data_IF_961021841408
#
_entry.id   IF_961021841408
#
_cell.length_a   1.000
_cell.length_b   1.000
_cell.length_c   1.000
_cell.angle_alpha   90.00
_cell.angle_beta   90.00
_cell.angle_gamma   90.00
#
_symmetry.space_group_name_H-M   'P 1'
#
loop_
_entity.id
_entity.type
_entity.pdbx_description
1 polymer ?
#
# COMPACT_ATOMS: atom_id res chain seq x y z
N UNK A 1 69.97 15.07 19.67
CA UNK A 1 69.73 14.30 18.65
C UNK A 1 69.53 12.60 19.03
N UNK A 2 68.37 12.36 19.67
CA UNK A 2 67.17 12.95 19.46
C UNK A 2 66.54 12.55 18.06
N UNK A 3 65.14 11.99 17.72
CA UNK A 3 64.49 11.66 18.89
C UNK A 3 63.50 10.12 19.19
N UNK A 4 63.31 9.57 19.99
CA UNK A 4 62.75 8.68 20.05
C UNK A 4 60.74 8.49 19.35
N UNK A 5 60.67 6.90 19.16
CA UNK A 5 59.70 6.55 18.72
C UNK A 5 58.93 6.30 19.85
N UNK A 6 57.64 6.49 20.14
CA UNK A 6 56.58 6.02 20.96
C UNK A 6 55.27 5.13 20.47
N UNK A 7 55.41 4.45 20.55
CA UNK A 7 53.98 3.61 20.23
C UNK A 7 52.77 4.00 20.85
N UNK A 8 51.63 3.91 20.27
CA UNK A 8 50.36 4.65 21.18
C UNK A 8 49.34 3.70 20.74
N UNK A 9 48.25 3.01 21.69
CA UNK A 9 47.24 2.46 21.47
C UNK A 9 46.14 2.83 20.86
N UNK A 10 45.22 2.25 20.53
CA UNK A 10 44.12 3.16 19.96
C UNK A 10 43.01 3.25 20.90
N UNK A 11 42.50 4.38 21.53
CA UNK A 11 41.60 4.78 22.83
C UNK A 11 39.97 4.03 22.51
N UNK A 12 38.87 4.02 22.68
CA UNK A 12 37.59 3.59 23.17
C UNK A 12 36.40 3.98 22.34
N UNK A 13 36.27 3.27 21.09
CA UNK A 13 35.11 3.82 19.73
C UNK A 13 33.60 4.80 20.73
N UNK A 14 33.30 6.08 20.64
CA UNK A 14 32.65 6.69 21.12
C UNK A 14 31.17 6.40 20.03
N UNK A 15 29.52 5.48 21.06
CA UNK A 15 28.50 5.81 20.39
C UNK A 15 28.24 7.08 20.42
N UNK A 16 27.27 7.58 19.55
CA UNK A 16 27.05 8.61 19.11
C UNK A 16 25.11 9.07 20.18
N UNK A 17 25.52 10.07 20.65
CA UNK A 17 23.98 10.18 21.64
C UNK A 17 22.93 11.00 21.04
N UNK A 18 22.27 10.43 21.73
CA UNK A 18 20.36 10.64 21.24
C UNK A 18 20.31 12.15 21.86
N UNK A 19 19.29 13.00 21.25
CA UNK A 19 19.01 13.82 21.89
C UNK A 19 16.92 14.63 22.00
N UNK A 20 16.99 15.02 22.77
CA UNK A 20 15.00 15.88 23.06
C UNK A 20 14.92 17.13 23.04
N UNK A 21 13.96 17.77 22.65
CA UNK A 21 13.73 19.36 22.56
C UNK A 21 12.41 19.77 22.87
N UNK A 22 11.68 20.80 22.66
CA UNK A 22 11.03 21.34 23.50
C UNK A 22 9.47 22.12 22.86
N UNK A 23 8.37 22.03 23.28
CA UNK A 23 6.92 21.42 22.73
C UNK A 23 6.27 23.36 21.65
N UNK A 24 6.66 23.88 22.55
CA UNK A 24 6.20 25.67 22.19
C UNK A 24 6.95 25.50 20.63
N UNK A 25 7.89 25.27 19.99
CA UNK A 25 8.65 25.30 18.54
C UNK A 25 7.36 24.97 17.58
N UNK A 26 7.09 24.04 17.74
CA UNK A 26 5.96 23.16 16.98
C UNK A 26 4.53 23.99 16.29
N UNK A 27 3.91 24.86 17.04
CA UNK A 27 2.57 25.15 17.12
C UNK A 27 2.23 27.14 16.53
N UNK A 28 3.65 27.15 16.73
CA UNK A 28 3.82 28.41 15.92
C UNK A 28 3.93 28.49 14.40
N UNK A 29 4.00 27.19 14.04
CA UNK A 29 4.54 26.46 12.65
C UNK A 29 3.19 26.54 11.86
N UNK A 30 2.26 26.13 12.35
CA UNK A 30 1.25 25.72 11.82
C UNK A 30 -0.17 26.83 11.85
N UNK A 31 0.25 27.30 12.49
CA UNK A 31 -0.75 28.92 12.60
C UNK A 31 -0.25 30.05 11.38
N UNK A 32 1.01 28.87 10.76
CA UNK A 32 1.10 30.24 9.84
C UNK A 32 1.16 29.94 8.77
N UNK A 33 0.42 29.03 8.31
CA UNK A 33 0.08 28.11 7.40
C UNK A 33 -1.87 28.20 6.70
N UNK A 34 -2.18 27.90 7.94
CA UNK A 34 -3.57 28.51 7.69
C UNK A 34 -4.33 30.25 7.34
N UNK A 35 -3.45 30.83 7.69
CA UNK A 35 -3.55 32.45 7.69
C UNK A 35 -3.43 32.93 6.23
N UNK A 36 -2.56 32.14 5.26
CA UNK A 36 -2.61 32.50 3.76
C UNK A 36 -3.43 31.65 3.21
N UNK A 37 -4.75 31.50 3.69
CA UNK A 37 -5.99 30.50 2.96
C UNK A 37 -7.31 30.95 2.88
N UNK A 38 -7.19 32.58 2.69
CA UNK A 38 -8.58 33.64 2.61
C UNK A 38 -8.82 34.10 1.10
N UNK A 39 -9.88 34.19 0.46
CA UNK A 39 -10.22 34.83 -0.55
C UNK A 39 -10.07 34.10 -1.81
N UNK A 40 -10.67 33.69 -3.02
CA UNK A 40 -12.34 33.64 -2.94
C UNK A 40 -12.23 32.64 -4.38
N UNK A 41 -13.66 31.92 -4.84
CA UNK A 41 -14.59 31.65 -4.83
C UNK A 41 -15.56 30.09 -5.11
N UNK A 42 -16.35 29.55 -4.75
CA UNK A 42 -17.45 29.76 -3.53
C UNK A 42 -18.43 28.28 -4.27
N UNK A 43 -19.09 28.01 -2.77
CA UNK A 43 -20.30 26.94 -3.16
C UNK A 43 -19.92 25.40 -3.49
N UNK A 44 -19.94 24.25 -3.34
CA UNK A 44 -21.29 24.14 -2.24
C UNK A 44 -21.26 23.34 -1.12
N UNK A 45 -22.37 23.42 -0.27
CA UNK A 45 -21.91 23.08 1.06
C UNK A 45 -22.68 21.45 1.74
N UNK A 46 -22.09 20.68 2.63
CA UNK A 46 -22.78 20.02 3.00
C UNK A 46 -21.91 19.50 3.84
N UNK A 47 -21.68 19.66 5.49
CA UNK A 47 -20.60 18.80 6.10
C UNK A 47 -21.26 18.07 7.40
N UNK A 48 -20.52 16.79 7.44
CA UNK A 48 -21.24 15.98 8.36
C UNK A 48 -19.80 15.09 8.51
N UNK A 49 -18.67 15.68 9.00
CA UNK A 49 -17.43 15.04 9.96
C UNK A 49 -17.50 13.52 10.67
N UNK A 50 -16.66 13.14 10.13
CA UNK A 50 -15.91 11.95 11.20
C UNK A 50 -14.67 11.37 10.63
N UNK A 51 -13.72 12.34 9.97
CA UNK A 51 -12.19 12.28 9.53
C UNK A 51 -10.91 12.14 10.58
N UNK A 52 -11.47 11.27 11.06
CA UNK A 52 -10.14 11.11 12.57
C UNK A 52 -9.09 10.76 12.00
N UNK A 53 -8.23 11.77 11.38
CA UNK A 53 -6.54 11.94 11.50
C UNK A 53 -6.07 12.02 11.70
N UNK A 54 -5.85 11.28 13.21
CA UNK A 54 -4.77 12.11 14.55
C UNK A 54 -3.46 12.86 13.94
N UNK A 55 -3.44 13.75 13.26
CA UNK A 55 -2.64 14.86 13.08
C UNK A 55 -1.50 14.68 14.83
N UNK A 56 -0.46 14.58 14.81
CA UNK A 56 0.42 14.02 15.95
C UNK A 56 -0.01 15.78 16.85
N UNK A 57 -0.44 15.10 18.00
CA UNK A 57 -0.60 16.00 19.22
C UNK A 57 0.93 16.64 19.42
N UNK A 58 1.20 17.93 19.29
CA UNK A 58 2.74 18.76 18.88
C UNK A 58 3.67 18.37 20.10
N UNK A 59 4.61 17.11 19.62
CA UNK A 59 5.13 16.73 21.71
C UNK A 59 6.31 16.50 21.04
N UNK A 60 7.22 18.05 20.65
CA UNK A 60 8.60 17.73 20.11
C UNK A 60 9.78 16.84 20.31
N UNK A 61 10.42 16.65 19.60
CA UNK A 61 11.91 17.21 19.59
C UNK A 61 12.04 17.72 18.48
N UNK A 62 12.85 18.37 18.57
CA UNK A 62 13.84 18.83 17.26
C UNK A 62 15.48 18.27 16.93
N UNK A 63 14.48 17.22 16.37
CA UNK A 63 15.92 16.68 15.34
C UNK A 63 16.47 18.39 14.55
N UNK A 64 17.61 17.83 14.45
CA UNK A 64 18.48 19.23 13.97
C UNK A 64 17.91 19.67 12.37
N UNK A 65 17.56 20.81 12.11
CA UNK A 65 16.61 20.97 11.04
C UNK A 65 17.92 20.84 9.85
N UNK A 66 17.29 19.98 9.23
CA UNK A 66 18.32 19.41 8.06
C UNK A 66 17.97 20.56 6.96
N UNK A 67 19.51 21.32 6.72
CA UNK A 67 19.24 22.72 5.96
C UNK A 67 19.40 22.49 4.81
N UNK A 68 18.38 22.69 3.58
CA UNK A 68 18.26 22.34 2.67
C UNK A 68 19.52 23.55 1.76
N UNK A 69 20.11 22.92 0.49
CA UNK A 69 21.33 23.97 -0.22
C UNK A 69 20.78 23.33 -1.80
N UNK A 70 20.43 24.56 -2.20
CA UNK A 70 20.24 24.51 -4.14
C UNK A 70 21.46 24.29 -4.24
N UNK A 71 22.09 22.62 -4.63
CA UNK A 71 22.83 22.15 -5.31
C UNK A 71 22.10 20.88 -6.25
N UNK A 72 23.17 20.55 -7.30
CA UNK A 72 22.60 19.25 -7.90
C UNK A 72 22.98 17.86 -6.97
N UNK A 73 21.91 17.07 -7.15
CA UNK A 73 22.17 16.06 -6.38
C UNK A 73 23.18 15.23 -7.15
N UNK A 74 23.91 14.56 -6.54
CA UNK A 74 25.16 13.57 -7.25
C UNK A 74 24.80 12.72 -6.57
N UNK A 75 24.28 11.44 -6.81
CA UNK A 75 25.05 10.11 -5.58
C UNK A 75 25.16 8.89 -7.03
N UNK A 76 26.09 8.19 -6.96
CA UNK A 76 26.80 7.06 -7.91
C UNK A 76 25.76 6.13 -7.65
N UNK A 77 24.34 6.28 -7.62
CA UNK A 77 23.61 5.10 -7.95
C UNK A 77 23.68 4.07 -9.04
N UNK A 78 24.26 2.56 -8.87
CA UNK A 78 23.89 1.59 -9.88
C UNK A 78 22.41 0.36 -9.56
N UNK A 79 21.85 1.05 -10.41
CA UNK A 79 20.35 -0.33 -10.69
C UNK A 79 21.10 -1.66 -11.17
N UNK A 80 20.37 -2.56 -10.45
CA UNK A 80 20.54 -3.69 -11.07
C UNK A 80 19.32 -4.19 -11.66
N UNK A 81 19.12 -3.96 -12.95
CA UNK A 81 17.48 -3.95 -13.86
C UNK A 81 17.22 -5.17 -13.06
N UNK A 82 15.57 -5.25 -12.82
CA UNK A 82 15.18 -6.01 -12.06
C UNK A 82 14.59 -6.93 -13.17
N UNK A 83 15.19 -8.19 -13.19
CA UNK A 83 14.72 -9.98 -14.14
C UNK A 83 13.42 -9.97 -13.51
N UNK A 84 12.88 -10.22 -14.46
CA UNK A 84 11.39 -11.08 -13.56
C UNK A 84 11.78 -12.45 -13.02
N UNK A 85 11.50 -12.30 -12.42
CA UNK A 85 11.35 -13.74 -11.61
C UNK A 85 10.75 -15.15 -12.71
N UNK A 86 11.69 -15.86 -12.97
CA UNK A 86 10.86 -17.35 -14.23
C UNK A 86 10.43 -17.97 -12.99
N UNK A 87 9.17 -18.30 -14.18
CA UNK A 87 7.98 -19.14 -13.49
C UNK A 87 8.60 -20.90 -12.92
N UNK A 88 8.61 -20.79 -11.50
CA UNK A 88 9.26 -21.83 -10.91
C UNK A 88 8.03 -22.84 -11.14
N UNK A 89 7.09 -22.98 -11.76
CA UNK A 89 5.76 -23.99 -11.83
C UNK A 89 5.69 -23.97 -12.53
N UNK A 90 5.54 -25.84 -13.26
CA UNK A 90 4.95 -26.16 -14.24
C UNK A 90 3.37 -26.25 -15.16
N UNK A 91 2.98 -26.14 -14.05
CA UNK A 91 1.56 -25.75 -14.07
C UNK A 91 0.71 -24.89 -12.68
N UNK A 92 -0.06 -24.01 -13.43
CA UNK A 92 -0.56 -22.73 -12.59
C UNK A 92 -1.21 -23.42 -10.79
N UNK A 93 -1.93 -24.45 -11.25
CA UNK A 93 -2.43 -25.13 -9.94
C UNK A 93 -1.47 -25.06 -8.83
N UNK A 94 -0.18 -25.68 -9.63
CA UNK A 94 1.01 -25.68 -8.35
C UNK A 94 1.23 -24.36 -7.63
N UNK A 95 1.02 -23.20 -8.04
CA UNK A 95 1.49 -21.92 -7.87
C UNK A 95 -0.09 -21.21 -7.24
N UNK A 96 -1.04 -22.06 -7.27
CA UNK A 96 -2.21 -21.78 -6.37
C UNK A 96 -2.20 -22.46 -5.13
N UNK A 97 -1.50 -23.58 -5.01
CA UNK A 97 -1.80 -24.27 -3.97
C UNK A 97 -0.51 -24.38 -2.91
N UNK A 98 0.34 -23.30 -3.27
CA UNK A 98 1.61 -23.13 -2.59
C UNK A 98 0.71 -21.73 -1.61
N UNK A 99 -0.33 -20.90 -2.34
CA UNK A 99 -1.08 -20.10 -1.28
C UNK A 99 -2.38 -21.06 -0.67
N UNK A 100 -3.50 -21.91 -1.25
CA UNK A 100 -4.07 -22.63 -0.31
C UNK A 100 -4.20 -23.68 -0.48
N UNK A 101 -3.23 -24.17 0.62
CA UNK A 101 -2.84 -25.12 1.16
C UNK A 101 -3.97 -26.62 1.30
N UNK A 102 -3.45 -27.82 1.61
CA UNK A 102 -4.36 -28.75 1.91
C UNK A 102 -5.24 -28.49 3.12
N UNK A 103 -4.14 -28.14 4.39
CA UNK A 103 -4.56 -27.82 5.35
C UNK A 103 -5.63 -26.50 5.50
N UNK A 104 -5.64 -25.63 4.71
CA UNK A 104 -6.59 -24.81 5.06
C UNK A 104 -7.76 -24.97 3.99
N UNK A 105 -8.36 -26.48 3.48
CA UNK A 105 -9.22 -27.09 2.91
C UNK A 105 -9.63 -27.83 4.00
N UNK A 106 -8.98 -28.18 4.49
CA UNK A 106 -9.52 -28.98 6.13
C UNK A 106 -9.96 -28.26 7.15
N UNK A 107 -9.19 -27.48 7.27
CA UNK A 107 -9.50 -26.58 8.76
C UNK A 107 -10.67 -25.49 8.11
N UNK A 108 -11.08 -25.18 6.75
CA UNK A 108 -12.20 -24.79 6.02
C UNK A 108 -13.58 -25.56 6.04
N UNK A 109 -13.27 -27.02 5.85
CA UNK A 109 -14.19 -28.02 5.96
C UNK A 109 -14.52 -28.38 7.11
N UNK A 110 -13.81 -28.41 7.74
CA UNK A 110 -14.07 -28.43 9.47
C UNK A 110 -14.87 -27.71 10.62
N UNK A 111 -14.66 -26.05 9.62
CA UNK A 111 -15.32 -24.82 10.82
C UNK A 111 -16.56 -24.68 9.75
N UNK A 112 -16.59 -24.84 8.44
CA UNK A 112 -17.72 -24.85 7.79
C UNK A 112 -19.36 -25.89 8.66
N UNK A 113 -18.79 -27.06 9.18
CA UNK A 113 -19.42 -28.07 9.36
C UNK A 113 -19.70 -27.44 11.01
N UNK A 114 -19.05 -27.24 11.65
CA UNK A 114 -18.65 -27.03 13.42
C UNK A 114 -20.08 -25.63 13.01
N UNK A 115 -19.80 -24.72 11.83
CA UNK A 115 -20.90 -23.63 12.03
C UNK A 115 -22.12 -23.77 11.79
N UNK A 116 -21.84 -24.69 11.22
CA UNK A 116 -24.03 -25.40 10.28
C UNK A 116 -24.15 -26.29 11.42
N UNK A 117 -24.02 -26.89 12.35
CA UNK A 117 -23.97 -27.26 13.38
C UNK A 117 -24.72 -26.31 14.46
N UNK A 118 -23.75 -25.53 14.32
CA UNK A 118 -23.98 -24.34 15.63
C UNK A 118 -25.16 -23.68 15.37
N UNK A 119 -25.57 -23.48 14.17
CA UNK A 119 -26.44 -22.29 13.39
C UNK A 119 -27.76 -23.36 12.99
N UNK A 120 -27.99 -24.43 12.95
CA UNK A 120 -29.18 -24.95 12.59
C UNK A 120 -28.99 -27.00 13.01
N UNK A 121 -28.39 -27.31 14.45
CA UNK A 121 -28.17 -28.39 15.05
C UNK A 121 -28.11 -29.24 13.85
N UNK A 122 -27.55 -29.14 12.49
CA UNK A 122 -27.18 -30.11 11.90
C UNK A 122 -26.19 -29.80 11.10
N UNK A 123 -24.82 -30.85 10.57
CA UNK A 123 -24.37 -30.31 9.76
C UNK A 123 -24.30 -30.50 8.17
N UNK A 124 -23.62 -29.20 7.92
CA UNK A 124 -24.02 -29.43 6.07
C UNK A 124 -23.18 -30.62 5.50
N UNK A 125 -22.25 -31.35 5.94
CA UNK A 125 -21.73 -32.41 5.40
C UNK A 125 -20.81 -32.24 4.31
N UNK A 126 -20.12 -31.30 4.69
CA UNK A 126 -19.07 -31.07 3.46
C UNK A 126 -17.26 -31.37 3.94
N UNK A 127 -16.60 -31.17 2.48
CA UNK A 127 -15.45 -31.95 3.06
C UNK A 127 -14.42 -31.12 2.13
N UNK A 128 -12.66 -31.89 2.21
CA UNK A 128 -12.10 -31.21 1.36
C UNK A 128 -12.31 -30.43 0.31
N UNK A 129 -12.59 -31.78 -0.99
CA UNK A 129 -12.85 -32.04 -1.94
C UNK A 129 -14.17 -31.37 -2.51
N UNK A 130 -15.43 -31.14 -1.63
CA UNK A 130 -15.91 -30.24 -1.95
C UNK A 130 -15.53 -28.39 -2.01
N UNK A 131 -14.73 -28.15 -0.95
CA UNK A 131 -14.48 -27.10 -0.85
C UNK A 131 -13.44 -26.94 -1.70
N UNK A 132 -12.49 -27.48 -2.20
CA UNK A 132 -11.88 -27.45 -2.90
C UNK A 132 -12.84 -26.84 -4.17
N UNK A 133 -13.90 -27.41 -4.70
CA UNK A 133 -14.50 -27.14 -5.98
C UNK A 133 -15.45 -25.85 -5.40
N UNK A 134 -15.81 -25.46 -4.14
CA UNK A 134 -16.43 -24.43 -4.37
C UNK A 134 -15.37 -22.76 -4.12
N UNK A 135 -14.36 -22.95 -3.63
CA UNK A 135 -13.43 -21.97 -4.43
C UNK A 135 -12.76 -22.12 -5.80
N UNK A 136 -12.79 -23.12 -5.83
CA UNK A 136 -12.12 -23.46 -7.80
C UNK A 136 -13.58 -22.73 -8.63
N UNK A 137 -14.78 -22.63 -8.31
CA UNK A 137 -16.08 -22.10 -8.64
C UNK A 137 -15.76 -20.46 -8.60
N UNK A 138 -15.17 -20.54 -6.80
CA UNK A 138 -15.44 -19.02 -7.47
C UNK A 138 -14.06 -18.13 -8.36
N UNK A 139 -12.91 -18.77 -8.29
CA UNK A 139 -12.18 -18.57 -9.37
C UNK A 139 -12.10 -18.65 -11.02
N UNK A 140 -13.17 -19.62 -11.24
CA UNK A 140 -13.97 -19.72 -12.65
C UNK A 140 -14.75 -18.57 -12.68
N UNK A 141 -15.35 -18.32 -11.25
CA UNK A 141 -16.70 -16.37 -12.11
C UNK A 141 -15.80 -15.83 -12.23
N UNK A 142 -14.85 -15.01 -11.66
CA UNK A 142 -14.00 -13.99 -11.78
C UNK A 142 -13.48 -14.07 -13.33
N UNK A 143 -13.29 -15.15 -13.77
CA UNK A 143 -12.86 -15.41 -15.71
C UNK A 143 -13.99 -15.30 -16.09
N UNK A 144 -15.48 -15.72 -15.68
CA UNK A 144 -16.01 -15.87 -17.06
C UNK A 144 -17.19 -14.51 -16.70
N UNK A 145 -17.29 -13.66 -15.25
CA UNK A 145 -17.82 -12.54 -15.21
C UNK A 145 -19.05 -12.56 -15.21
N UNK A 146 -19.69 -13.51 -15.15
CA UNK A 146 -20.87 -13.22 -15.03
C UNK A 146 -22.03 -12.09 -14.17
N UNK A 147 -22.54 -11.21 -14.28
CA UNK A 147 -23.22 -10.80 -13.24
C UNK A 147 -24.04 -10.61 -11.91
N UNK A 148 -24.42 -12.39 -11.94
CA UNK A 148 -25.34 -12.69 -11.22
C UNK A 148 -24.97 -14.29 -10.99
N UNK A 149 -24.85 -14.81 -9.89
CA UNK A 149 -24.65 -15.91 -9.39
C UNK A 149 -25.64 -17.15 -10.01
N UNK A 150 -26.79 -16.91 -10.16
CA UNK A 150 -27.53 -18.10 -10.67
C UNK A 150 -27.50 -18.18 -11.80
N UNK A 151 -26.53 -17.18 -12.90
CA UNK A 151 -26.29 -17.35 -14.43
C UNK A 151 -26.05 -18.51 -14.90
N UNK A 152 -24.80 -18.91 -14.23
CA UNK A 152 -23.71 -19.96 -14.15
C UNK A 152 -24.27 -21.07 -14.40
N UNK A 153 -25.95 -21.54 -13.70
CA UNK A 153 -26.59 -22.25 -13.76
C UNK A 153 -28.22 -22.25 -14.88
N UNK A 154 -27.86 -21.32 -15.13
CA UNK A 154 -29.43 -20.85 -16.38
C UNK A 154 -29.29 -21.61 -17.97
N UNK A 155 -30.41 -21.74 -18.01
CA UNK A 155 -30.31 -22.83 -19.27
C UNK A 155 -29.70 -22.40 -20.56
N UNK A 156 -29.71 -20.62 -20.58
CA UNK A 156 -29.37 -20.08 -21.72
C UNK A 156 -27.67 -19.58 -21.40
N UNK A 157 -27.10 -20.06 -20.27
CA UNK A 157 -26.22 -18.90 -19.98
C UNK A 157 -25.10 -19.83 -18.68
N UNK A 158 -25.39 -21.45 -19.06
CA UNK A 158 -24.90 -21.88 -18.69
C UNK A 158 -23.43 -22.28 -18.41
N UNK A 159 -22.75 -22.28 -17.72
CA UNK A 159 -20.78 -22.62 -17.96
C UNK A 159 -21.01 -24.16 -16.96
N UNK A 160 -20.60 -24.95 -17.95
CA UNK A 160 -20.39 -26.45 -17.94
C UNK A 160 -19.50 -26.68 -16.66
N UNK A 161 -18.53 -26.47 -16.64
CA UNK A 161 -17.25 -26.40 -15.88
C UNK A 161 -17.80 -25.74 -14.13
N UNK A 162 -18.76 -24.63 -14.31
CA UNK A 162 -19.56 -24.35 -13.15
C UNK A 162 -20.58 -25.54 -12.44
N UNK A 163 -21.45 -25.29 -13.45
CA UNK A 163 -23.02 -26.02 -13.52
C UNK A 163 -22.91 -27.29 -13.29
N UNK A 164 -22.22 -28.38 -13.64
CA UNK A 164 -21.71 -29.58 -13.50
C UNK A 164 -21.06 -30.23 -12.43
N UNK A 165 -20.02 -29.07 -11.94
CA UNK A 165 -19.40 -29.66 -10.80
C UNK A 165 -19.61 -29.48 -9.61
N UNK A 166 -20.99 -28.35 -9.62
CA UNK A 166 -22.16 -28.50 -8.29
C UNK A 166 -23.47 -27.93 -8.67
N UNK A 167 -24.06 -28.30 -7.59
CA UNK A 167 -25.49 -27.96 -8.05
C UNK A 167 -25.73 -26.26 -7.64
N UNK A 168 -26.25 -25.39 -8.07
CA UNK A 168 -27.10 -24.17 -7.46
C UNK A 168 -27.51 -23.94 -5.88
N UNK A 169 -28.23 -24.91 -5.51
CA UNK A 169 -28.53 -25.29 -3.99
C UNK A 169 -27.68 -25.83 -3.21
N UNK A 170 -26.94 -26.20 -3.69
CA UNK A 170 -25.55 -26.58 -2.12
C UNK A 170 -24.54 -25.63 -2.74
N UNK A 171 -23.92 -24.74 -3.68
CA UNK A 171 -23.29 -23.63 -3.90
C UNK A 171 -24.06 -22.60 -2.81
N UNK A 172 -24.89 -22.18 -3.25
CA UNK A 172 -25.65 -21.15 -2.44
C UNK A 172 -25.99 -21.65 -0.99
N UNK A 173 -26.15 -22.69 -0.56
CA UNK A 173 -26.00 -23.34 1.10
C UNK A 173 -24.42 -23.05 1.60
N UNK A 174 -23.61 -23.68 1.10
CA UNK A 174 -22.19 -23.36 1.24
C UNK A 174 -21.88 -21.88 0.98
N UNK A 175 -22.17 -21.05 0.46
CA UNK A 175 -21.49 -20.01 0.88
C UNK A 175 -22.93 -18.52 1.74
N UNK A 176 -23.50 -19.82 2.71
CA UNK A 176 -24.13 -19.05 3.59
C UNK A 176 -23.82 -19.42 4.91
N UNK A 177 -22.72 -20.90 4.84
CA UNK A 177 -21.54 -21.10 5.91
C UNK A 177 -20.49 -21.27 5.65
N UNK A 178 -19.64 -20.77 4.66
CA UNK A 178 -18.46 -21.08 5.09
C UNK A 178 -17.67 -20.08 6.24
N UNK A 179 -16.95 -21.02 6.81
CA UNK A 179 -16.08 -20.27 8.19
C UNK A 179 -14.63 -20.88 8.05
N UNK A 180 -14.16 -20.15 8.92
CA UNK A 180 -12.90 -20.30 8.86
C UNK A 180 -12.20 -20.59 10.56
N UNK A 181 -13.19 -20.36 11.49
CA UNK A 181 -12.97 -20.49 12.62
C UNK A 181 -13.96 -20.77 13.41
N UNK A 182 -14.10 -21.60 14.14
CA UNK A 182 -15.32 -21.57 15.48
C UNK A 182 -15.56 -20.15 15.99
N UNK A 183 -16.76 -19.97 16.11
CA UNK A 183 -17.45 -18.88 16.84
C UNK A 183 -17.32 -18.85 18.12
N UNK A 184 -16.71 -20.20 18.73
CA UNK A 184 -16.94 -20.24 20.59
C UNK A 184 -15.33 -20.09 20.82
N UNK A 185 -14.60 -20.33 20.00
CA UNK A 185 -12.98 -20.21 20.42
C UNK A 185 -12.68 -18.91 20.44
N UNK A 186 -13.70 -17.66 20.79
CA UNK A 186 -13.08 -16.20 20.79
C UNK A 186 -12.66 -15.92 22.25
N UNK A 187 -11.63 -15.77 22.01
CA UNK A 187 -10.61 -15.22 23.44
C UNK A 187 -10.99 -13.85 23.36
N UNK A 188 -11.67 -13.37 24.65
CA UNK A 188 -12.64 -12.28 25.01
C UNK A 188 -11.70 -10.88 25.07
N UNK A 189 -10.34 -10.88 25.04
CA UNK A 189 -9.28 -9.89 24.93
C UNK A 189 -8.55 -9.87 23.50
N UNK A 190 -9.11 -11.02 22.58
CA UNK A 190 -8.79 -10.20 20.97
C UNK A 190 -8.97 -9.23 20.42
N UNK A 191 -8.53 -8.20 20.28
CA UNK A 191 -9.04 -6.80 19.55
C UNK A 191 -9.11 -7.09 18.07
N UNK A 192 -8.20 -8.08 17.28
CA UNK A 192 -8.33 -8.05 15.81
C UNK A 192 -10.12 -7.64 15.30
N UNK A 193 -10.58 -6.75 14.59
CA UNK A 193 -12.02 -6.71 14.01
C UNK A 193 -12.21 -8.13 13.02
N UNK A 194 -10.83 -8.76 12.33
CA UNK A 194 -10.63 -9.27 11.39
C UNK A 194 -10.49 -11.16 11.79
N UNK A 195 -10.64 -11.34 12.97
CA UNK A 195 -10.45 -12.72 13.80
C UNK A 195 -11.20 -13.95 12.64
N UNK A 196 -12.42 -13.22 12.40
CA UNK A 196 -12.89 -15.33 12.00
C UNK A 196 -12.47 -15.37 10.27
N UNK A 197 -11.68 -14.39 9.96
CA UNK A 197 -10.72 -14.35 8.59
C UNK A 197 -9.39 -14.55 8.70
N UNK A 198 -8.87 -14.49 9.65
CA UNK A 198 -7.32 -14.11 10.20
C UNK A 198 -7.10 -15.37 9.51
N UNK A 199 -7.29 -16.50 9.48
CA UNK A 199 -6.58 -18.02 8.94
C UNK A 199 -6.13 -17.80 7.32
N UNK A 200 -7.15 -17.24 6.79
CA UNK A 200 -7.04 -17.07 5.43
C UNK A 200 -5.47 -15.94 4.94
N UNK A 201 -5.73 -14.59 5.91
CA UNK A 201 -4.87 -13.31 6.05
C UNK A 201 -3.17 -13.83 6.00
N UNK A 202 -3.21 -14.66 7.49
CA UNK A 202 -2.34 -15.16 7.61
C UNK A 202 -1.45 -16.02 6.73
N UNK A 203 -1.72 -17.04 6.42
CA UNK A 203 -1.81 -17.90 4.90
C UNK A 203 -1.48 -17.41 3.92
N UNK A 204 -1.96 -15.85 3.67
CA UNK A 204 -1.81 -15.58 2.46
C UNK A 204 -0.37 -14.46 2.66
N UNK A 205 -0.19 -14.02 3.87
CA UNK A 205 0.94 -13.18 4.24
C UNK A 205 1.94 -14.08 4.52
N UNK A 206 1.97 -15.20 5.12
CA UNK A 206 3.04 -16.18 5.39
C UNK A 206 3.59 -16.42 3.75
N UNK A 207 2.88 -16.95 2.95
CA UNK A 207 3.13 -16.95 1.46
C UNK A 207 4.17 -15.72 0.74
N UNK A 208 3.20 -14.69 0.87
CA UNK A 208 3.98 -13.46 0.27
C UNK A 208 5.50 -13.44 0.99
N UNK A 209 5.49 -13.20 2.39
CA UNK A 209 6.80 -13.39 3.13
C UNK A 209 8.11 -14.22 2.17
N UNK A 210 7.36 -15.26 1.39
CA UNK A 210 8.47 -15.90 0.75
C UNK A 210 9.50 -15.64 -0.25
N UNK A 211 8.70 -14.66 -1.01
CA UNK A 211 8.98 -13.87 -2.43
C UNK A 211 9.57 -12.90 -2.15
N UNK A 212 11.36 -13.19 -2.74
CA UNK A 212 12.26 -12.06 -2.88
C UNK A 212 11.70 -10.29 -3.48
N UNK A 213 11.94 -9.75 -2.74
CA UNK A 213 12.05 -8.88 -2.86
C UNK A 213 13.11 -8.11 -4.32
N UNK A 214 12.56 -7.17 -5.55
CA UNK A 214 13.40 -6.57 -6.61
C UNK A 214 13.82 -5.10 -5.77
N UNK A 215 14.25 -4.91 -6.83
CA UNK A 215 15.14 -3.49 -6.47
C UNK A 215 14.27 -1.98 -6.50
N UNK A 216 13.06 -2.85 -7.20
CA UNK A 216 11.62 -1.35 -7.08
C UNK A 216 10.70 -1.80 -6.50
N UNK A 217 10.09 -1.25 -5.26
CA UNK A 217 8.56 -1.66 -4.38
C UNK A 217 8.25 -0.40 -4.50
N UNK A 218 6.59 -0.60 -4.72
CA UNK A 218 5.60 0.31 -4.38
C UNK A 218 5.16 -0.15 -3.43
N UNK A 219 4.17 0.68 -2.91
CA UNK A 219 3.06 1.37 -1.61
C UNK A 219 2.09 1.83 -1.74
N UNK A 220 0.80 1.27 -2.33
CA UNK A 220 -0.17 2.34 -2.21
C UNK A 220 -1.31 1.41 -1.65
N UNK A 221 -2.86 2.04 -1.53
CA UNK A 221 -3.88 1.72 -1.12
C UNK A 221 -4.89 0.95 -1.85
N UNK A 222 -5.21 -0.30 -1.69
CA UNK A 222 -6.56 -0.71 -2.31
C UNK A 222 -7.55 -0.64 -1.75
N UNK A 223 -8.70 -0.70 -2.57
CA UNK A 223 -9.86 -0.89 -1.85
C UNK A 223 -10.74 -2.01 -2.53
N UNK A 224 -10.99 -3.13 -1.64
CA UNK A 224 -12.11 -4.04 -2.11
C UNK A 224 -13.52 -3.53 -1.63
N UNK A 225 -14.20 -3.33 -2.94
CA UNK A 225 -15.53 -3.00 -2.91
C UNK A 225 -16.28 -3.88 -2.07
N UNK A 226 -16.87 -3.15 -1.21
CA UNK A 226 -17.77 -3.89 -0.06
C UNK A 226 -19.30 -3.13 0.58
N UNK A 227 -20.42 -2.94 0.11
CA UNK A 227 -21.69 -2.50 0.43
C UNK A 227 -22.08 -2.64 1.84
N UNK A 228 -21.51 -4.29 2.28
CA UNK A 228 -22.71 -4.54 3.47
C UNK A 228 -22.22 -3.87 4.51
N UNK A 229 -22.57 -4.54 6.07
CA UNK A 229 -22.23 -3.50 7.35
C UNK A 229 -20.86 -4.52 7.92
N UNK A 230 -20.07 -3.59 7.95
CA UNK A 230 -18.57 -4.22 8.43
C UNK A 230 -18.29 -2.90 9.10
N UNK A 231 -17.66 -2.59 10.75
CA UNK A 231 -17.13 -1.30 11.67
C UNK A 231 -15.48 -1.27 10.88
N UNK A 232 -14.67 -2.04 9.97
CA UNK A 232 -14.19 -1.81 9.08
C UNK A 232 -13.86 -0.62 7.48
N UNK A 233 -15.52 -1.08 7.08
CA UNK A 233 -15.78 -0.76 5.57
C UNK A 233 -15.41 1.37 6.01
N UNK A 234 -14.52 1.55 5.22
CA UNK A 234 -13.92 3.31 4.63
C UNK A 234 -15.00 3.69 3.34
N UNK A 235 -14.93 4.78 3.63
CA UNK A 235 -15.62 5.81 2.55
C UNK A 235 -14.00 6.54 2.05
N UNK A 236 -13.25 6.61 0.20
CA UNK A 236 -12.62 7.49 0.12
C UNK A 236 -13.23 8.41 -1.36
N UNK A 237 -13.23 8.86 -1.05
CA UNK A 237 -14.37 10.15 -1.88
C UNK A 237 -13.36 10.10 -3.26
N UNK A 238 -13.99 10.04 -4.59
CA UNK A 238 -13.37 10.26 -5.96
C UNK A 238 -12.52 8.82 -6.50
N UNK A 239 -12.53 7.69 -5.40
CA UNK A 239 -12.56 6.21 -5.99
C UNK A 239 -13.49 5.93 -6.88
N UNK A 240 -13.50 5.10 -7.69
CA UNK A 240 -14.88 4.52 -8.58
C UNK A 240 -15.59 3.57 -7.71
N UNK A 241 -15.34 2.94 -7.01
CA UNK A 241 -15.96 2.04 -5.50
C UNK A 241 -15.63 2.87 -4.30
N UNK A 242 -16.26 3.74 -3.76
CA UNK A 242 -16.30 4.81 -2.95
C UNK A 242 -16.30 4.27 -1.25
N UNK A 243 -17.22 3.31 -1.04
CA UNK A 243 -17.39 2.40 0.14
C UNK A 243 -16.37 0.96 -0.56
N UNK A 244 -15.86 0.65 0.86
CA UNK A 244 -15.38 -0.70 0.49
C UNK A 244 -14.23 -1.12 1.73
N UNK A 245 -13.64 -2.37 1.99
CA UNK A 245 -12.29 -2.13 2.96
C UNK A 245 -10.91 -2.02 2.00
N UNK A 246 -10.79 -0.56 3.35
CA UNK A 246 -9.14 -0.34 2.55
C UNK A 246 -8.02 -1.37 2.94
N UNK A 247 -7.04 -1.66 1.79
CA UNK A 247 -6.32 -2.20 2.12
C UNK A 247 -4.37 -1.62 2.29
N UNK A 248 -3.68 -1.38 2.60
CA UNK A 248 -2.14 -0.84 2.35
C UNK A 248 -1.44 -2.38 1.86
N UNK A 249 -1.18 -2.01 0.43
CA UNK A 249 0.04 -3.38 -0.11
C UNK A 249 1.08 -2.73 -0.71
N UNK A 250 2.05 -3.65 -0.39
CA UNK A 250 3.43 -3.25 -1.04
C UNK A 250 3.54 -4.77 -1.80
N UNK A 251 3.93 -3.74 -3.24
CA UNK A 251 4.64 -4.75 -4.38
C UNK A 251 5.72 -4.51 -4.85
N UNK A 252 6.17 -5.60 -5.40
CA UNK A 252 7.30 -5.73 -6.55
C UNK A 252 6.82 -5.24 -7.99
N UNK A 253 7.75 -4.61 -8.55
CA UNK A 253 7.64 -3.92 -10.23
C UNK A 253 6.85 -4.95 -10.85
N UNK A 254 7.19 -6.32 -10.53
CA UNK A 254 6.46 -7.32 -11.17
C UNK A 254 4.96 -7.38 -10.78
N UNK A 255 4.52 -7.21 -10.31
CA UNK A 255 2.91 -7.32 -9.19
C UNK A 255 3.17 -7.89 -8.64
N UNK A 256 4.06 -8.58 -7.81
CA UNK A 256 3.91 -9.47 -6.51
C UNK A 256 3.77 -9.01 -5.35
N UNK A 257 2.26 -9.10 -4.51
CA UNK A 257 2.44 -8.72 -3.40
C UNK A 257 3.82 -9.49 -2.52
N UNK A 258 4.42 -8.77 -1.59
CA UNK A 258 5.10 -9.01 -0.78
C UNK A 258 5.19 -8.58 0.82
N UNK A 259 3.77 -7.49 1.11
CA UNK A 259 3.15 -7.37 2.65
C UNK A 259 1.59 -6.99 2.24
N UNK A 260 1.11 -6.66 3.15
CA UNK A 260 -0.47 -6.14 2.97
C UNK A 260 -0.67 -6.08 4.39
N UNK A 261 -0.99 -5.09 4.77
CA UNK A 261 -2.10 -4.67 6.19
C UNK A 261 -3.41 -4.58 5.80
N UNK A 262 -4.41 -5.06 6.39
CA UNK A 262 -5.52 -4.45 6.38
C UNK A 262 -6.64 -3.31 6.91
N UNK A 263 -6.70 -1.98 7.11
CA UNK A 263 -6.85 -1.16 7.52
C UNK A 263 -8.07 -1.31 8.31
N UNK A 264 -8.09 -1.34 9.87
CA UNK A 264 -9.08 -2.05 11.00
C UNK A 264 -9.21 -0.09 11.84
N UNK A 265 -9.04 0.43 11.35
CA UNK A 265 -8.88 1.75 12.39
C UNK A 265 -8.34 1.93 12.90
N UNK A 266 -8.52 2.70 14.16
CA UNK A 266 -7.41 2.37 15.40
C UNK A 266 -6.54 1.34 16.38
N UNK A 267 -7.33 -0.06 15.31
CA UNK A 267 -6.83 -0.98 15.96
C UNK A 267 -5.74 -1.78 14.41
N UNK A 268 -5.71 -1.18 14.10
CA UNK A 268 -4.70 -1.44 12.41
C UNK A 268 -3.80 -2.39 13.32
N UNK A 269 -2.86 -3.27 12.49
CA UNK A 269 -1.53 -3.59 13.35
C UNK A 269 -0.72 -2.55 12.75
N UNK A 270 0.21 -1.95 13.80
CA UNK A 270 1.24 -1.11 13.66
C UNK A 270 2.03 -1.05 15.18
N UNK A 271 3.47 -1.06 14.25
CA UNK A 271 4.89 -0.20 14.71
C UNK A 271 4.09 0.59 15.46
N UNK A 272 4.35 0.82 17.35
CA UNK A 272 3.85 1.87 18.17
C UNK A 272 4.75 2.85 17.64
N UNK A 273 6.49 2.97 17.05
CA UNK A 273 7.16 3.61 16.95
C UNK A 273 7.16 4.47 15.77
N UNK A 274 6.55 3.92 15.03
CA UNK A 274 6.40 4.30 13.71
C UNK A 274 5.03 5.36 13.62
N UNK A 275 4.12 4.85 14.18
CA UNK A 275 2.59 6.28 14.08
C UNK A 275 3.35 7.24 14.48
N UNK A 276 4.57 7.66 15.13
CA UNK A 276 4.41 8.87 15.64
C UNK A 276 5.34 9.95 13.86
N UNK A 277 4.93 9.15 13.13
CA UNK A 277 5.10 9.86 11.73
C UNK A 277 3.97 9.92 11.06
N UNK A 278 2.90 9.53 11.30
CA UNK A 278 1.45 9.92 10.80
C UNK A 278 1.22 8.17 9.63
N UNK A 279 0.27 8.54 9.44
CA UNK A 279 -0.53 6.82 9.28
C UNK A 279 0.19 6.16 7.99
N UNK A 280 0.11 7.10 6.68
CA UNK A 280 0.76 6.89 5.87
C UNK A 280 2.19 6.33 5.78
N UNK A 281 2.72 7.22 6.74
CA UNK A 281 4.69 7.00 6.62
C UNK A 281 4.68 5.92 7.87
N UNK A 282 4.16 5.43 8.75
CA UNK A 282 3.85 4.42 9.68
C UNK A 282 3.49 2.93 8.52
N UNK A 283 2.65 3.07 7.94
CA UNK A 283 2.39 2.02 7.01
C UNK A 283 3.47 1.33 5.96
N UNK A 284 3.95 2.63 5.47
CA UNK A 284 4.96 2.57 4.43
C UNK A 284 6.22 1.26 5.62
N UNK A 285 6.63 2.21 6.77
CA UNK A 285 7.83 1.92 7.43
C UNK A 285 6.80 0.17 7.81
N UNK A 286 5.95 0.26 8.54
CA UNK A 286 5.34 -1.75 8.90
C UNK A 286 5.25 -2.11 7.64
N UNK A 287 5.07 -2.11 6.22
CA UNK A 287 4.94 -3.24 5.35
C UNK A 287 6.24 -3.32 4.57
N UNK A 288 6.58 -2.31 5.04
CA UNK A 288 8.73 -2.44 3.92
C UNK A 288 9.46 -2.77 5.09
N UNK A 289 9.48 -2.44 6.43
CA UNK A 289 10.70 -2.86 7.29
C UNK A 289 10.74 -4.47 7.87
N UNK A 290 10.42 -5.08 6.96
CA UNK A 290 11.11 -6.09 6.99
C UNK A 290 12.73 -5.78 5.93
N UNK A 291 12.28 -4.94 5.34
CA UNK A 291 13.85 -4.34 4.81
C UNK A 291 14.30 -3.16 5.23
N UNK A 292 15.22 -2.25 4.93
CA UNK A 292 15.62 -1.31 5.84
C UNK A 292 15.53 0.28 4.55
N UNK A 293 13.98 0.91 5.24
CA UNK A 293 14.15 2.08 4.95
C UNK A 293 13.83 3.41 5.60
N UNK A 294 14.54 4.62 4.99
CA UNK A 294 14.84 6.00 5.93
C UNK A 294 13.57 6.65 5.55
N UNK A 295 12.72 7.37 6.38
CA UNK A 295 11.87 8.45 6.10
C UNK A 295 12.52 10.09 6.38
N UNK A 296 12.52 11.14 5.52
CA UNK A 296 12.31 12.57 5.68
C UNK A 296 11.81 13.48 6.07
N UNK A 297 11.17 14.19 6.68
CA UNK A 297 10.14 15.50 6.62
C UNK A 297 10.81 16.19 5.89
N UNK A 298 9.90 16.85 5.10
CA UNK A 298 10.22 18.04 4.03
C UNK A 298 9.42 19.60 3.89
N UNK A 299 10.38 19.84 5.38
CA UNK A 299 9.97 21.71 5.83
C UNK A 299 10.96 22.46 5.16
N UNK A 300 10.05 23.79 4.47
CA UNK A 300 10.48 24.83 4.09
C UNK A 300 10.18 25.34 3.02
N UNK A 301 10.48 24.50 1.67
CA UNK A 301 10.06 24.34 0.47
C UNK A 301 9.34 25.29 -0.53
N UNK A 302 9.09 26.44 -0.08
CA UNK A 302 8.70 27.66 -0.01
C UNK A 302 8.98 28.07 -1.63
N UNK A 303 9.83 28.06 -2.80
CA UNK A 303 10.41 28.87 -3.58
C UNK A 303 10.61 28.00 -4.87
N UNK A 304 9.50 28.10 -5.62
CA UNK A 304 9.34 28.75 -6.98
C UNK A 304 8.19 29.27 -7.40
N UNK A 305 8.11 30.46 -7.44
CA UNK A 305 7.42 31.42 -8.27
C UNK A 305 6.96 30.76 -9.69
N UNK A 306 6.20 30.94 -10.50
CA UNK A 306 5.62 30.64 -11.73
C UNK A 306 6.83 31.17 -12.60
N UNK A 307 7.68 29.74 -13.10
CA UNK A 307 8.74 30.12 -14.40
C UNK A 307 8.93 29.38 -15.40
N UNK A 308 7.20 29.21 -15.63
CA UNK A 308 6.87 28.69 -17.05
C UNK A 308 6.50 26.99 -17.05
N UNK A 309 6.48 26.25 -18.07
CA UNK A 309 6.06 24.94 -18.13
C UNK A 309 7.44 23.96 -18.25
N UNK A 310 8.28 23.15 -17.53
CA UNK A 310 9.07 22.16 -17.70
C UNK A 310 10.30 23.22 -17.10
N UNK A 311 9.76 24.02 -16.31
CA UNK A 311 10.98 24.69 -15.49
C UNK A 311 10.67 23.68 -13.78
N UNK A 312 12.16 23.39 -13.27
CA UNK A 312 11.96 22.88 -12.30
C UNK A 312 13.33 23.83 -11.41
N UNK A 313 12.83 23.16 -9.74
CA UNK A 313 14.31 23.01 -9.17
C UNK A 313 14.14 21.86 -7.82
N UNK A 314 15.74 22.09 -7.54
CA UNK A 314 16.31 20.67 -6.68
C UNK A 314 16.85 21.28 -5.35
N UNK A 315 16.77 21.17 -4.05
CA UNK A 315 17.14 21.14 -3.11
C UNK A 315 17.83 20.32 -2.34
N UNK A 316 19.03 20.00 -1.49
CA UNK A 316 19.51 18.69 -0.92
C UNK A 316 19.69 18.81 0.29
N UNK A 317 19.15 17.84 0.92
CA UNK A 317 19.64 18.15 2.66
C UNK A 317 21.25 18.18 3.05
N UNK A 318 21.58 19.27 4.20
CA UNK A 318 22.54 19.18 4.34
C UNK A 318 23.85 18.10 4.51
N UNK A 319 23.13 17.20 4.72
CA UNK A 319 23.69 16.07 4.99
C UNK A 319 24.06 15.18 3.54
N UNK A 320 23.61 15.69 2.68
CA UNK A 320 23.74 14.94 1.29
C UNK A 320 22.81 13.72 0.85
N UNK A 321 22.30 12.97 1.61
CA UNK A 321 21.15 12.27 1.50
C UNK A 321 20.07 11.76 0.75
N UNK A 322 19.74 13.30 0.04
CA UNK A 322 18.26 12.85 0.32
C UNK A 322 17.92 14.53 -1.16
N UNK A 323 17.06 14.58 -1.74
CA UNK A 323 16.87 15.64 -2.30
C UNK A 323 15.60 16.01 -2.33
N UNK A 324 15.16 17.30 -2.47
CA UNK A 324 13.73 17.79 -2.91
C UNK A 324 13.17 18.44 -4.16
N UNK A 325 12.90 18.13 -5.13
CA UNK A 325 12.41 18.59 -6.41
C UNK A 325 11.01 19.15 -6.54
N UNK A 326 11.34 20.47 -7.06
CA UNK A 326 9.56 20.51 -7.70
C UNK A 326 9.53 21.10 -9.57
N UNK A 327 8.75 20.42 -9.91
CA UNK A 327 8.38 20.35 -11.42
C UNK A 327 7.60 20.96 -12.01
N UNK A 328 7.00 21.70 -12.93
CA UNK A 328 6.24 22.89 -13.52
C UNK A 328 5.02 22.06 -14.46
N UNK A 329 4.63 21.13 -14.50
CA UNK A 329 3.83 21.21 -15.77
C UNK A 329 2.37 21.96 -15.89
N UNK A 330 1.20 21.64 -15.92
CA UNK A 330 -0.15 22.35 -15.71
C UNK A 330 -0.38 22.65 -14.49
N UNK A 331 0.42 22.12 -13.58
CA UNK A 331 0.44 22.46 -12.13
C UNK A 331 2.18 22.11 -10.98
N UNK A 332 2.05 22.58 -10.44
CA UNK A 332 3.69 22.15 -9.15
C UNK A 332 3.36 20.89 -8.90
N UNK A 333 4.35 19.76 -8.87
CA UNK A 333 4.78 18.60 -8.39
C UNK A 333 6.09 18.56 -7.38
N UNK A 334 5.77 18.18 -6.73
CA UNK A 334 6.76 17.78 -5.55
C UNK A 334 7.01 16.76 -5.43
N UNK A 335 8.27 16.18 -5.36
CA UNK A 335 9.20 14.46 -5.11
C UNK A 335 10.45 14.89 -4.31
N UNK A 336 10.18 13.50 -3.52
CA UNK A 336 11.45 13.50 -2.63
C UNK A 336 12.15 12.42 -2.71
N UNK A 337 13.31 12.67 -3.29
CA UNK A 337 14.45 11.22 -3.55
C UNK A 337 16.18 11.30 -2.74
N UNK A 338 16.38 9.66 -2.25
CA UNK A 338 17.44 9.75 -1.71
C UNK A 338 18.11 8.66 -2.84
N UNK A 339 17.94 9.19 -4.34
CA UNK A 339 18.32 8.15 -5.11
C UNK A 339 18.55 9.05 -6.35
N UNK A 340 18.06 9.84 -6.96
CA UNK A 340 17.94 10.96 -7.85
C UNK A 340 17.41 12.22 -8.18
N UNK A 341 18.38 13.56 -8.16
CA UNK A 341 17.15 14.57 -8.44
C UNK A 341 17.21 14.70 -9.74
N UNK A 342 17.56 15.92 -10.66
CA UNK A 342 17.25 16.67 -11.91
C UNK A 342 17.78 15.54 -12.86
N UNK A 343 19.19 14.68 -12.73
CA UNK A 343 19.69 13.68 -13.39
C UNK A 343 19.68 14.21 -14.98
N UNK A 344 19.64 13.36 -16.01
CA UNK A 344 19.59 13.45 -17.53
C UNK A 344 18.21 14.15 -17.64
N UNK A 345 17.86 15.22 -17.84
CA UNK A 345 16.40 16.00 -18.46
C UNK A 345 15.57 15.43 -19.89
N UNK A 346 14.73 14.89 -19.78
CA UNK A 346 14.21 14.43 -20.95
C UNK A 346 13.41 15.02 -21.61
N UNK A 347 12.98 15.25 -22.86
CA UNK A 347 11.89 15.96 -23.48
C UNK A 347 10.69 15.06 -23.35
N UNK A 348 9.31 15.64 -23.19
CA UNK A 348 8.01 14.56 -22.94
C UNK A 348 7.14 15.53 -23.45
N UNK A 349 6.29 14.46 -24.58
CA UNK A 349 5.21 15.41 -25.17
C UNK A 349 4.13 15.63 -24.10
N UNK A 350 3.72 16.73 -24.21
CA UNK A 350 2.47 17.11 -23.58
C UNK A 350 1.20 17.83 -23.88
N UNK A 351 0.26 17.52 -23.96
CA UNK A 351 -0.69 18.82 -24.37
C UNK A 351 -0.71 19.78 -23.35
N UNK A 352 -1.08 20.73 -23.79
CA UNK A 352 -1.23 22.06 -23.52
C UNK A 352 -2.92 22.95 -24.10
N UNK A 353 -3.90 23.16 -22.92
CA UNK A 353 -5.32 23.47 -23.45
C UNK A 353 -4.94 24.89 -23.79
N UNK A 354 -3.95 25.80 -23.51
CA UNK A 354 -4.12 26.99 -23.63
C UNK A 354 -3.87 27.20 -25.39
N UNK A 355 -2.77 26.36 -25.64
CA UNK A 355 -2.03 26.65 -27.37
C UNK A 355 -3.27 25.16 -28.40
N UNK A 356 -3.80 24.76 -27.30
CA UNK A 356 -4.48 23.47 -28.04
C UNK A 356 -3.82 22.89 -29.14
N UNK A 357 -2.21 22.49 -28.57
CA UNK A 357 -0.85 21.84 -29.35
C UNK A 357 0.04 21.26 -28.17
N UNK A 358 0.28 20.07 -28.50
CA UNK A 358 1.50 19.26 -27.96
C UNK A 358 2.82 19.88 -27.95
N UNK A 359 3.38 20.29 -26.41
CA UNK A 359 4.62 21.07 -26.41
C UNK A 359 5.47 19.98 -26.00
N UNK A 360 6.84 19.63 -26.28
CA UNK A 360 8.10 19.56 -25.95
C UNK A 360 8.94 20.49 -24.40
N UNK A 361 8.31 19.43 -23.46
CA UNK A 361 8.44 20.03 -21.81
C UNK A 361 9.03 19.21 -21.20
N UNK A 362 10.49 20.03 -20.96
CA UNK A 362 11.39 19.51 -20.06
C UNK A 362 11.14 18.59 -18.72
N UNK A 363 11.37 17.19 -18.82
CA UNK A 363 11.39 16.05 -17.57
C UNK A 363 12.10 16.01 -16.77
N UNK A 364 12.60 16.25 -15.82
CA UNK A 364 13.96 15.59 -14.73
C UNK A 364 13.49 14.11 -14.92
N UNK A 365 14.61 13.61 -14.77
CA UNK A 365 14.97 11.92 -14.30
C UNK A 365 13.98 11.47 -13.33
N UNK A 366 14.51 11.90 -12.29
CA UNK A 366 13.45 11.67 -10.87
C UNK A 366 11.64 11.34 -11.31
N UNK A 367 11.42 12.18 -12.11
CA UNK A 367 9.97 12.81 -12.61
C UNK A 367 9.63 11.35 -13.34
N UNK A 368 10.99 11.07 -14.61
CA UNK A 368 9.91 10.07 -15.50
C UNK A 368 10.26 8.65 -14.86
N UNK A 369 11.75 8.80 -13.89
CA UNK A 369 11.32 7.57 -13.30
C UNK A 369 10.28 7.21 -11.64
N UNK A 370 9.68 8.03 -11.55
CA UNK A 370 8.31 7.72 -10.87
C UNK A 370 7.56 7.47 -11.83
N UNK A 371 7.29 8.11 -12.82
CA UNK A 371 6.23 8.19 -13.39
C UNK A 371 5.96 6.47 -14.00
N UNK A 372 7.35 5.79 -14.67
CA UNK A 372 7.69 4.31 -14.94
C UNK A 372 6.83 3.67 -13.96
N UNK A 373 7.49 3.39 -12.77
CA UNK A 373 7.64 2.67 -11.42
C UNK A 373 5.65 2.78 -11.36
N UNK A 374 5.33 3.87 -10.70
CA UNK A 374 4.18 4.11 -10.83
C UNK A 374 3.08 3.93 -12.27
N UNK A 375 3.30 3.52 -12.90
CA UNK A 375 2.32 2.83 -14.27
C UNK A 375 2.56 1.47 -14.19
N UNK A 376 4.16 0.53 -13.38
CA UNK A 376 4.18 -0.58 -13.40
C UNK A 376 3.15 -0.82 -12.00
N UNK A 377 2.86 -0.54 -11.05
CA UNK A 377 2.12 -0.51 -9.98
C UNK A 377 0.89 -0.46 -10.17
N UNK A 378 0.49 0.72 -11.17
CA UNK A 378 -1.54 1.10 -11.41
C UNK A 378 -1.54 -0.25 -12.47
N UNK A 379 -0.78 -0.82 -12.85
CA UNK A 379 -1.47 -2.10 -13.41
C UNK A 379 -2.25 -3.55 -13.03
N UNK A 380 -0.30 -3.37 -11.66
CA UNK A 380 -0.61 -4.35 -10.93
C UNK A 380 -2.18 -3.80 -9.72
N UNK A 381 -2.50 -2.87 -9.77
CA UNK A 381 -4.06 -2.36 -8.87
C UNK A 381 -4.91 -2.41 -10.17
N UNK A 382 -5.04 -1.88 -11.11
CA UNK A 382 -5.35 -2.14 -12.55
C UNK A 382 -6.78 -2.97 -12.61
N UNK A 383 -5.98 -4.50 -12.42
CA UNK A 383 -6.22 -5.99 -12.52
C UNK A 383 -7.54 -6.19 -11.75
N UNK A 384 -7.52 -5.65 -10.41
CA UNK A 384 -8.05 -5.84 -9.13
C UNK A 384 -9.61 -4.97 -9.54
N UNK A 385 -9.57 -4.16 -10.18
CA UNK A 385 -10.24 -2.69 -10.81
C UNK A 385 -11.51 -3.20 -11.98
N UNK A 386 -12.30 -4.39 -11.61
CA UNK A 386 -12.83 -4.79 -12.50
C UNK A 386 -13.77 -3.69 -12.91
N UNK A 387 -13.87 -3.05 -13.62
CA UNK A 387 -15.05 -2.31 -14.19
C UNK A 387 -16.32 -2.46 -14.59
N UNK A 388 -16.93 -2.10 -13.68
CA UNK A 388 -18.75 -2.09 -13.74
C UNK A 388 -19.59 -1.74 -15.05
#
# INVERSE_FOLDING_TARGET
MDGSQNSAEPGPSQRPRRLRVNQQQILNIFDQIDSDISDTDLLDSDEEQDDYDPRPNAGTAAGRTKVWKKKKFDIAYKSTAPSLPVPGHDEPINYFTEYLTEDFFEITANQTNLYSVQKTGKSIDTNVVEMKKFFGIHVAMEVFNLLRYRMYWGTRTRIPLIADTMNFNRFSRLRSFVHLVDNTSKDPDNLDRLWKVRPIIDIVQKKTQTISPSEHLSCDEQMVPFTGNLDIKQYIRGKPCPWGIKIFVLCNADGRVLSFEIYQGKKTNMVEEYKSFGLGACMVLNLAGRHQLALYEATGFRELGWKGRGSFCEVVASSGDTCLMKWMDNRSVILASNMIGSGAVNKVRRWCKQTKAYLQVDQPQVVSLYNQYMEEDRNCFKEFHIKK
#
